data_IF_295841822580
#
_entry.id   IF_295841822580
#
_cell.length_a   1.000
_cell.length_b   1.000
_cell.length_c   1.000
_cell.angle_alpha   90.00
_cell.angle_beta   90.00
_cell.angle_gamma   90.00
#
_symmetry.space_group_name_H-M   'P 1'
#
loop_
_entity.id
_entity.type
_entity.pdbx_description
1 polymer ?
#
# COMPACT_ATOMS: atom_id res chain seq x y z
N UNK A 1 -38.69 -66.24 -17.42
CA UNK A 1 -38.70 -65.75 -16.69
C UNK A 1 -38.81 -64.20 -17.37
N UNK A 2 -39.80 -63.38 -16.64
CA UNK A 2 -40.64 -62.40 -17.29
C UNK A 2 -39.82 -61.33 -17.03
N UNK A 3 -39.87 -60.20 -18.38
CA UNK A 3 -40.11 -58.81 -18.57
C UNK A 3 -39.63 -57.79 -17.81
N UNK A 4 -38.57 -57.19 -18.15
CA UNK A 4 -38.49 -55.38 -17.70
C UNK A 4 -39.47 -54.68 -17.78
N UNK A 5 -39.84 -53.34 -17.04
CA UNK A 5 -40.46 -52.57 -17.05
C UNK A 5 -39.72 -51.44 -16.79
N UNK A 6 -39.69 -50.28 -17.85
CA UNK A 6 -39.66 -48.60 -18.42
C UNK A 6 -40.30 -48.07 -17.72
N UNK A 7 -40.18 -47.13 -16.74
CA UNK A 7 -40.91 -46.02 -16.68
C UNK A 7 -40.04 -44.72 -16.64
N UNK A 8 -40.62 -43.85 -17.36
CA UNK A 8 -40.92 -42.47 -17.58
C UNK A 8 -40.81 -41.51 -16.59
N UNK A 9 -40.44 -40.78 -16.21
CA UNK A 9 -41.58 -39.78 -15.46
C UNK A 9 -42.05 -38.15 -16.77
N UNK A 10 -43.28 -37.65 -15.94
CA UNK A 10 -43.97 -36.28 -16.98
C UNK A 10 -43.21 -34.92 -16.93
N UNK A 11 -43.65 -34.54 -17.44
CA UNK A 11 -43.63 -33.33 -18.10
C UNK A 11 -44.81 -32.48 -17.52
N UNK A 12 -44.32 -31.54 -16.66
CA UNK A 12 -45.56 -30.44 -16.57
C UNK A 12 -44.67 -28.68 -16.21
N UNK A 13 -45.92 -28.00 -17.20
CA UNK A 13 -45.45 -26.27 -17.42
C UNK A 13 -45.70 -25.69 -16.16
N UNK A 14 -45.14 -24.20 -16.61
CA UNK A 14 -45.41 -22.71 -16.12
C UNK A 14 -45.32 -22.09 -14.86
N UNK A 15 -44.59 -20.88 -15.27
CA UNK A 15 -44.56 -19.38 -14.84
C UNK A 15 -44.85 -19.66 -13.23
N UNK A 16 -43.74 -18.12 -12.83
CA UNK A 16 -44.07 -16.96 -12.28
C UNK A 16 -43.08 -15.81 -12.07
N UNK A 17 -43.47 -14.98 -12.26
CA UNK A 17 -42.66 -13.75 -12.34
C UNK A 17 -43.26 -13.08 -10.71
N UNK A 18 -41.50 -12.65 -10.41
CA UNK A 18 -41.67 -11.17 -9.34
C UNK A 18 -40.56 -10.56 -9.19
N UNK A 19 -40.71 -9.35 -9.16
CA UNK A 19 -40.48 -7.99 -9.54
C UNK A 19 -40.19 -7.62 -7.90
N UNK A 20 -38.21 -7.45 -7.88
CA UNK A 20 -38.35 -6.92 -6.15
C UNK A 20 -37.77 -5.77 -6.26
N UNK A 21 -38.84 -4.31 -6.37
CA UNK A 21 -38.43 -3.37 -6.26
C UNK A 21 -37.57 -2.69 -4.96
N UNK A 22 -36.31 -1.91 -5.58
CA UNK A 22 -35.47 -1.40 -4.62
C UNK A 22 -35.79 -0.55 -3.45
N UNK A 23 -35.87 -0.82 -1.97
CA UNK A 23 -36.03 -0.24 -1.36
C UNK A 23 -34.87 1.39 -1.25
N UNK A 24 -35.70 2.57 -1.36
CA UNK A 24 -35.13 3.91 -1.49
C UNK A 24 -34.40 4.04 -0.32
N UNK A 25 -33.12 4.59 -0.13
CA UNK A 25 -32.10 4.63 1.28
C UNK A 25 -32.94 6.08 1.63
N UNK A 26 -33.18 6.43 3.15
CA UNK A 26 -33.61 7.74 3.30
C UNK A 26 -32.33 8.69 3.38
N UNK A 27 -32.49 9.90 2.56
CA UNK A 27 -31.34 11.23 3.14
C UNK A 27 -30.78 11.42 4.16
N UNK A 28 -31.10 10.85 5.25
CA UNK A 28 -30.41 11.44 6.55
C UNK A 28 -28.87 10.74 6.74
N UNK A 29 -28.62 10.10 5.80
CA UNK A 29 -26.86 9.34 6.09
C UNK A 29 -26.27 9.71 5.45
N UNK A 30 -26.45 11.25 4.16
CA UNK A 30 -25.65 11.65 3.63
C UNK A 30 -24.86 13.47 4.34
N UNK A 31 -25.66 13.41 5.59
CA UNK A 31 -25.20 14.98 6.14
C UNK A 31 -24.52 14.88 6.77
N UNK A 32 -24.24 13.54 7.59
CA UNK A 32 -23.27 12.91 9.15
C UNK A 32 -21.90 12.85 8.21
N UNK A 33 -22.10 11.88 7.03
CA UNK A 33 -20.57 11.88 6.30
C UNK A 33 -19.96 12.94 5.59
N UNK A 34 -20.89 14.15 5.33
CA UNK A 34 -20.56 15.70 5.04
C UNK A 34 -19.72 16.13 5.87
N UNK A 35 -19.96 16.11 6.98
CA UNK A 35 -19.62 16.65 8.50
C UNK A 35 -18.50 15.59 8.68
N UNK A 36 -18.36 14.97 8.59
CA UNK A 36 -16.76 14.01 8.79
C UNK A 36 -15.82 14.75 7.82
N UNK A 37 -16.17 14.54 6.74
CA UNK A 37 -15.26 15.37 5.36
C UNK A 37 -15.11 16.75 5.58
N UNK A 38 -15.98 17.29 6.12
CA UNK A 38 -15.55 18.60 6.51
C UNK A 38 -14.86 19.08 7.37
N UNK A 39 -14.54 18.09 8.98
CA UNK A 39 -13.61 18.13 9.98
C UNK A 39 -11.94 18.15 9.44
N UNK A 40 -12.00 17.17 8.17
CA UNK A 40 -10.77 16.70 7.90
C UNK A 40 -10.49 18.00 6.51
N UNK A 41 -11.28 18.88 6.50
CA UNK A 41 -11.01 19.73 5.30
C UNK A 41 -10.64 21.54 6.43
N UNK A 42 -11.43 21.37 7.38
CA UNK A 42 -10.75 22.36 8.51
C UNK A 42 -9.90 22.40 9.72
N UNK A 43 -9.48 21.39 9.71
CA UNK A 43 -8.51 20.88 10.24
C UNK A 43 -7.01 21.44 9.40
N UNK A 44 -6.69 21.78 8.10
CA UNK A 44 -6.07 21.48 6.56
C UNK A 44 -6.19 23.44 6.56
N UNK A 45 -7.30 24.26 7.29
CA UNK A 45 -7.23 25.90 7.03
C UNK A 45 -6.40 26.41 8.23
N UNK A 46 -6.76 25.88 9.51
CA UNK A 46 -5.89 26.33 10.68
C UNK A 46 -4.49 25.84 10.84
N UNK A 47 -3.77 25.38 9.77
CA UNK A 47 -2.63 25.19 9.89
C UNK A 47 -1.69 26.12 8.66
N UNK A 48 -2.52 27.24 7.94
CA UNK A 48 -1.60 28.11 6.95
C UNK A 48 -1.21 29.50 7.37
N UNK A 49 -1.15 29.23 8.71
CA UNK A 49 -1.66 31.19 9.39
C UNK A 49 -0.26 31.21 10.38
N UNK A 50 0.81 30.97 10.01
CA UNK A 50 1.97 30.99 11.14
C UNK A 50 3.34 31.46 9.84
N UNK A 51 3.65 32.73 9.73
CA UNK A 51 4.72 33.64 8.86
C UNK A 51 6.10 33.00 9.83
N UNK A 52 7.33 32.04 8.77
CA UNK A 52 8.60 31.77 9.63
C UNK A 52 9.07 33.26 9.34
N UNK A 53 9.46 33.93 9.88
CA UNK A 53 11.22 34.57 9.51
C UNK A 53 12.41 34.14 9.57
N UNK A 54 12.99 34.01 8.55
CA UNK A 54 14.15 33.48 8.08
C UNK A 54 15.19 34.49 8.24
N UNK A 55 16.11 34.18 9.32
CA UNK A 55 17.00 35.31 9.95
C UNK A 55 18.25 34.52 9.12
N UNK A 56 19.40 35.86 8.17
CA UNK A 56 20.25 34.70 7.48
C UNK A 56 21.57 35.22 8.34
N UNK A 57 22.39 34.80 8.80
CA UNK A 57 24.13 34.95 8.70
C UNK A 57 25.10 33.30 8.20
N UNK A 58 25.55 33.73 7.33
CA UNK A 58 26.45 34.24 6.57
C UNK A 58 27.70 33.50 6.98
N UNK A 59 28.18 32.31 6.11
CA UNK A 59 29.67 31.68 6.66
C UNK A 59 29.98 31.41 4.91
N UNK A 60 30.80 32.30 4.26
CA UNK A 60 31.51 32.19 3.01
C UNK A 60 32.48 31.33 3.40
N UNK A 61 33.08 30.61 2.05
CA UNK A 61 34.16 29.98 1.83
C UNK A 61 34.64 29.62 0.41
N UNK A 62 35.42 29.72 -0.10
CA UNK A 62 35.50 29.47 -2.09
C UNK A 62 36.32 28.23 -1.97
N UNK A 63 36.87 27.63 -2.87
CA UNK A 63 36.31 27.46 -4.23
C UNK A 63 36.79 26.11 -4.71
N UNK A 64 37.01 25.89 -6.14
CA UNK A 64 37.45 25.00 -6.77
C UNK A 64 36.49 23.42 -6.80
N UNK A 65 35.78 23.15 -8.07
CA UNK A 65 36.29 22.48 -9.11
C UNK A 65 34.87 22.46 -10.23
N UNK A 66 35.01 23.08 -11.00
CA UNK A 66 34.74 23.34 -12.20
C UNK A 66 34.12 22.01 -13.38
N UNK A 67 32.67 21.25 -12.93
CA UNK A 67 32.66 20.46 -13.79
C UNK A 67 31.10 20.68 -13.81
N UNK A 68 30.61 20.99 -15.51
CA UNK A 68 29.34 21.82 -15.78
C UNK A 68 28.25 20.72 -15.07
N UNK A 69 27.99 21.10 -14.10
CA UNK A 69 26.75 20.51 -13.87
C UNK A 69 25.38 21.54 -14.68
N UNK A 70 24.48 20.58 -15.20
CA UNK A 70 23.27 21.10 -15.46
C UNK A 70 22.55 21.32 -14.67
N UNK A 71 22.31 22.47 -13.95
CA UNK A 71 21.11 22.63 -12.81
C UNK A 71 20.13 22.07 -13.23
N UNK A 72 19.60 21.16 -12.77
CA UNK A 72 17.95 20.43 -13.02
C UNK A 72 17.55 21.78 -11.98
N UNK A 73 16.22 22.39 -12.67
CA UNK A 73 16.16 23.39 -10.94
C UNK A 73 15.26 22.29 -10.09
N UNK A 74 15.73 22.63 -8.93
CA UNK A 74 14.95 22.02 -7.75
C UNK A 74 13.31 22.52 -7.68
N UNK A 75 12.39 21.42 -8.49
CA UNK A 75 11.04 21.69 -8.68
C UNK A 75 11.19 21.22 -7.00
N UNK A 76 10.52 22.21 -6.19
CA UNK A 76 9.54 22.03 -4.91
C UNK A 76 8.84 21.37 -5.14
N UNK A 77 9.00 20.22 -4.37
CA UNK A 77 7.98 18.93 -4.30
C UNK A 77 6.83 19.93 -3.26
N UNK A 78 5.48 19.68 -4.04
CA UNK A 78 4.84 20.90 -3.30
C UNK A 78 4.57 19.32 -1.94
N UNK A 79 4.53 20.49 -0.79
CA UNK A 79 4.25 20.05 0.50
C UNK A 79 2.95 19.58 0.54
N UNK A 80 2.75 17.73 -0.09
CA UNK A 80 1.25 17.22 0.53
C UNK A 80 1.39 17.19 1.87
N UNK A 81 0.56 17.48 2.27
CA UNK A 81 0.96 16.89 3.43
C UNK A 81 -0.33 15.40 3.85
N UNK A 82 0.60 14.44 4.05
CA UNK A 82 0.30 13.34 4.14
C UNK A 82 0.03 12.92 5.46
N UNK A 83 -1.05 11.97 5.74
CA UNK A 83 -1.84 11.46 6.43
C UNK A 83 -1.16 10.39 7.14
N UNK A 84 -0.24 9.65 6.24
CA UNK A 84 -0.15 8.27 6.33
C UNK A 84 1.54 8.01 5.34
N UNK A 85 2.34 7.72 5.53
CA UNK A 85 3.39 7.19 4.82
C UNK A 85 3.98 5.74 4.64
N UNK A 86 3.63 4.53 3.94
CA UNK A 86 4.30 3.43 4.05
C UNK A 86 6.17 3.19 3.29
N UNK A 87 6.78 2.80 4.16
CA UNK A 87 8.10 2.91 3.71
C UNK A 87 8.55 0.98 3.35
N UNK A 88 8.87 0.66 2.60
CA UNK A 88 9.63 -0.50 1.90
C UNK A 88 11.36 -0.32 2.17
N UNK A 89 11.35 -1.79 2.38
CA UNK A 89 13.17 -2.20 1.55
C UNK A 89 13.79 -1.13 3.51
N UNK A 90 13.55 -0.68 4.46
CA UNK A 90 14.20 -0.36 5.30
C UNK A 90 15.63 -1.13 5.84
N UNK A 91 15.71 -2.35 5.34
CA UNK A 91 16.77 -3.22 5.50
C UNK A 91 16.96 -3.16 7.12
N UNK A 92 16.39 -2.59 8.16
CA UNK A 92 16.52 -2.38 9.63
C UNK A 92 16.57 -3.80 10.01
N UNK A 93 18.07 -4.04 10.65
CA UNK A 93 17.21 -4.99 11.99
C UNK A 93 16.61 -4.77 13.00
N UNK A 94 15.78 -5.71 13.96
CA UNK A 94 15.45 -5.32 14.96
C UNK A 94 15.60 -4.49 15.69
N UNK A 95 16.92 -4.58 16.66
CA UNK A 95 17.48 -3.52 17.38
C UNK A 95 17.71 -1.93 16.50
N UNK A 96 17.66 -1.88 15.29
CA UNK A 96 17.52 -0.53 15.05
C UNK A 96 15.91 0.03 14.07
N UNK A 97 14.78 -0.70 14.73
CA UNK A 97 13.78 -0.30 14.72
C UNK A 97 13.39 1.24 14.89
N UNK A 98 13.70 1.63 15.75
CA UNK A 98 13.74 2.64 17.18
C UNK A 98 14.68 3.56 16.19
N UNK A 99 14.91 3.66 15.40
CA UNK A 99 15.75 4.54 14.30
C UNK A 99 14.64 5.24 13.42
N UNK A 100 13.52 4.63 12.74
CA UNK A 100 12.47 4.94 12.68
C UNK A 100 11.85 6.03 13.61
N UNK A 101 11.07 5.50 14.98
CA UNK A 101 11.11 6.89 15.35
C UNK A 101 11.69 8.11 15.57
N UNK A 102 12.76 8.01 15.70
CA UNK A 102 13.73 9.12 16.03
C UNK A 102 13.59 9.96 14.46
N UNK A 103 13.93 9.47 13.53
CA UNK A 103 13.64 10.03 12.22
C UNK A 103 12.04 10.67 11.73
N UNK A 104 11.39 10.15 12.31
CA UNK A 104 9.70 10.66 11.91
C UNK A 104 8.90 10.55 13.83
N UNK A 105 9.55 11.96 14.23
CA UNK A 105 9.25 11.98 15.70
C UNK A 105 7.54 12.68 15.50
N UNK A 106 6.84 13.28 14.78
CA UNK A 106 5.80 13.57 14.73
C UNK A 106 4.72 12.77 14.13
N UNK A 107 5.14 11.15 14.09
CA UNK A 107 4.47 9.77 13.42
C UNK A 107 4.38 8.73 14.61
N UNK A 108 3.28 8.04 14.75
CA UNK A 108 3.46 6.71 15.33
C UNK A 108 3.50 5.74 14.07
N UNK A 109 3.96 4.57 14.39
CA UNK A 109 4.67 3.79 13.27
C UNK A 109 4.53 2.31 13.57
N UNK A 110 4.68 1.46 12.84
CA UNK A 110 4.71 -0.21 13.18
C UNK A 110 5.66 -0.88 12.27
N UNK A 111 6.16 -1.71 12.41
CA UNK A 111 7.65 -2.34 11.44
C UNK A 111 8.01 -3.48 11.65
N UNK A 112 8.08 -4.24 10.47
CA UNK A 112 8.41 -5.46 10.65
C UNK A 112 9.68 -5.96 10.56
N UNK A 113 10.98 -6.05 10.82
CA UNK A 113 12.21 -6.16 10.22
C UNK A 113 13.09 -7.03 10.03
N UNK A 114 14.01 -7.21 8.97
CA UNK A 114 14.73 -8.24 8.47
C UNK A 114 14.81 -9.66 9.78
N UNK A 115 15.65 -9.48 10.48
CA UNK A 115 15.98 -10.57 11.33
C UNK A 115 15.51 -10.25 12.99
N UNK A 116 15.29 -10.89 13.36
CA UNK A 116 15.00 -10.79 14.96
C UNK A 116 16.31 -10.87 15.98
N UNK A 117 16.99 -11.77 15.53
CA UNK A 117 18.59 -12.26 15.65
C UNK A 117 19.41 -10.96 15.82
N UNK A 118 19.95 -10.56 17.21
CA UNK A 118 21.28 -9.43 16.73
C UNK A 118 22.44 -9.95 16.41
N UNK A 119 22.95 -9.35 15.13
CA UNK A 119 24.28 -10.13 15.00
C UNK A 119 25.02 -10.18 15.72
N UNK A 120 25.63 -11.74 16.01
CA UNK A 120 26.78 -11.99 17.19
C UNK A 120 28.08 -11.05 16.55
N UNK A 121 28.63 -10.55 17.19
CA UNK A 121 30.00 -9.73 16.93
C UNK A 121 31.08 -11.15 16.88
N UNK A 122 32.24 -11.01 15.83
CA UNK A 122 32.76 -10.16 15.27
C UNK A 122 31.89 -9.80 13.64
N UNK A 123 30.84 -10.39 13.69
CA UNK A 123 30.38 -10.33 12.21
C UNK A 123 29.76 -9.91 11.50
N UNK A 124 30.54 -9.53 10.52
CA UNK A 124 30.11 -8.09 9.19
C UNK A 124 28.52 -8.55 9.52
N UNK A 125 27.97 -7.47 9.64
CA UNK A 125 26.47 -6.99 9.48
C UNK A 125 25.65 -7.59 8.07
N UNK A 126 25.02 -8.40 8.44
CA UNK A 126 24.91 -8.96 6.90
C UNK A 126 24.30 -7.96 6.25
N UNK A 127 23.79 -7.96 4.68
CA UNK A 127 23.01 -7.34 4.30
C UNK A 127 21.24 -7.44 4.81
N UNK A 128 20.66 -7.05 5.67
CA UNK A 128 19.25 -6.67 6.09
C UNK A 128 18.93 -7.09 4.28
N UNK A 129 18.07 -7.96 3.94
CA UNK A 129 16.89 -7.91 2.70
C UNK A 129 15.29 -8.55 3.31
N UNK A 130 14.87 -6.98 2.80
CA UNK A 130 13.05 -6.95 2.80
C UNK A 130 13.23 -5.56 4.60
N UNK A 131 12.05 -5.37 5.19
CA UNK A 131 11.95 -4.98 6.10
C UNK A 131 10.84 -3.96 5.94
N UNK A 132 9.55 -3.95 6.30
CA UNK A 132 8.51 -3.19 6.02
C UNK A 132 7.99 -2.02 6.99
N UNK A 133 7.25 -0.84 7.22
CA UNK A 133 7.02 0.17 7.76
C UNK A 133 5.85 0.89 7.42
N UNK A 134 5.31 1.06 8.28
CA UNK A 134 3.67 1.84 8.01
C UNK A 134 3.93 3.14 9.11
N UNK A 135 3.79 4.01 8.87
CA UNK A 135 4.17 5.21 9.90
C UNK A 135 2.70 6.10 9.22
N UNK A 136 2.26 6.84 10.45
CA UNK A 136 0.94 7.53 10.02
C UNK A 136 1.18 8.38 11.46
N UNK A 137 0.22 9.41 11.00
CA UNK A 137 0.23 11.09 12.07
C UNK A 137 -0.56 10.68 13.53
N UNK A 138 0.30 11.06 14.58
CA UNK A 138 0.02 10.41 15.95
C UNK A 138 -1.71 11.04 16.23
N UNK A 139 -1.85 12.18 15.71
CA UNK A 139 -3.27 12.56 15.74
C UNK A 139 -4.40 11.52 15.59
N UNK A 140 -3.87 10.64 14.99
CA UNK A 140 -4.48 9.27 14.23
C UNK A 140 -4.22 8.16 15.34
N UNK A 141 -3.89 8.24 16.28
CA UNK A 141 -3.57 7.00 17.06
C UNK A 141 -4.81 6.04 17.45
N UNK A 142 -5.85 6.85 17.85
CA UNK A 142 -7.30 6.61 18.26
C UNK A 142 -8.23 5.65 17.09
N UNK A 143 -7.66 6.16 16.33
CA UNK A 143 -8.02 5.33 14.85
C UNK A 143 -7.10 3.93 14.65
N UNK A 144 -5.96 3.92 14.57
CA UNK A 144 -5.17 2.75 14.27
C UNK A 144 -5.40 1.73 15.41
N UNK A 145 -5.50 0.12 14.88
CA UNK A 145 -5.40 -0.83 15.87
C UNK A 145 -3.77 -1.08 14.73
N UNK A 146 -2.63 -1.98 15.60
CA UNK A 146 -1.81 -3.02 15.13
C UNK A 146 -2.05 -4.01 15.17
N UNK A 147 -1.69 -4.45 14.15
CA UNK A 147 -1.97 -5.93 13.92
C UNK A 147 -0.31 -6.51 13.88
N UNK A 148 -0.42 -7.82 14.25
CA UNK A 148 0.62 -9.29 14.59
C UNK A 148 1.01 -9.89 13.62
N UNK A 149 0.26 -9.91 12.29
CA UNK A 149 0.28 -10.79 11.36
C UNK A 149 1.20 -10.36 10.04
N UNK A 150 1.24 -11.10 8.90
CA UNK A 150 2.58 -10.92 8.23
C UNK A 150 3.67 -11.08 8.58
N UNK A 151 4.81 -10.56 7.82
CA UNK A 151 6.22 -11.37 7.78
C UNK A 151 7.13 -9.96 7.73
N UNK A 152 8.66 -9.95 7.44
CA UNK A 152 10.06 -9.15 7.13
C UNK A 152 9.28 -8.29 5.56
N UNK A 153 8.30 -8.53 4.78
CA UNK A 153 7.57 -8.22 3.29
C UNK A 153 6.09 -7.89 3.93
N UNK A 154 5.24 -8.43 4.86
CA UNK A 154 3.90 -7.66 4.57
C UNK A 154 3.77 -6.94 6.47
N UNK A 155 3.29 -6.03 6.13
CA UNK A 155 3.11 -5.18 7.65
C UNK A 155 1.79 -4.72 7.56
N UNK A 156 0.63 -5.28 8.68
CA UNK A 156 -0.74 -4.96 8.24
C UNK A 156 -1.30 -4.01 9.69
N UNK A 157 -2.19 -3.15 9.29
CA UNK A 157 -2.95 -1.91 10.65
C UNK A 157 -4.35 -1.93 10.45
N UNK A 158 -5.31 -2.12 11.10
CA UNK A 158 -6.60 -1.60 11.53
C UNK A 158 -7.02 -0.19 11.26
N UNK A 159 -7.48 0.38 10.53
CA UNK A 159 -7.94 1.85 10.84
C UNK A 159 -9.49 1.71 11.10
N UNK A 160 -9.69 1.67 12.12
CA UNK A 160 -11.47 2.13 12.69
C UNK A 160 -12.32 3.65 12.06
N UNK A 161 -12.46 3.25 11.25
CA UNK A 161 -13.20 4.28 10.42
C UNK A 161 -14.91 3.35 9.68
N UNK A 162 -16.10 4.18 10.04
CA UNK A 162 -17.25 4.19 9.35
C UNK A 162 -17.71 3.85 7.57
N UNK A 163 -18.60 3.21 7.59
CA UNK A 163 -19.30 1.96 8.17
C UNK A 163 -18.92 0.43 8.39
N UNK A 164 -17.28 0.22 7.99
CA UNK A 164 -16.62 -0.79 8.09
C UNK A 164 -15.29 -0.16 7.95
N UNK A 165 -14.68 -0.68 9.14
CA UNK A 165 -12.75 -0.71 9.17
C UNK A 165 -12.32 -0.86 8.12
N UNK A 166 -10.53 -0.19 7.75
CA UNK A 166 -9.90 -0.72 6.91
C UNK A 166 -8.88 -1.88 7.21
N UNK A 167 -8.91 -2.51 6.80
CA UNK A 167 -7.45 -3.24 6.56
C UNK A 167 -6.45 -2.75 5.28
N UNK A 168 -5.08 -2.40 5.85
CA UNK A 168 -4.31 -1.50 5.32
C UNK A 168 -2.96 -2.48 5.31
N UNK A 169 -2.14 -2.76 4.22
CA UNK A 169 -1.48 -3.85 4.18
C UNK A 169 -0.37 -3.54 3.42
N UNK A 170 0.79 -2.77 3.80
CA UNK A 170 1.89 -2.67 3.02
C UNK A 170 2.71 -4.32 2.77
N UNK A 171 3.15 -4.26 1.82
CA UNK A 171 3.99 -5.09 1.21
C UNK A 171 5.02 -4.86 0.07
N UNK A 172 6.31 -5.33 0.73
CA UNK A 172 7.28 -5.46 -0.12
C UNK A 172 7.61 -7.16 -0.92
N UNK A 173 7.17 -7.19 -2.75
CA UNK A 173 7.08 -8.44 -3.10
C UNK A 173 8.57 -8.64 -3.41
N UNK A 174 9.10 -10.21 -3.34
CA UNK A 174 10.39 -10.61 -3.78
C UNK A 174 10.81 -9.89 -4.86
N UNK A 175 12.10 -9.35 -5.62
CA UNK A 175 12.36 -9.21 -6.47
C UNK A 175 12.85 -10.42 -7.16
N UNK A 176 13.27 -10.25 -8.76
CA UNK A 176 13.42 -11.12 -9.59
C UNK A 176 15.33 -11.18 -9.29
N UNK A 177 15.72 -12.19 -9.13
CA UNK A 177 17.32 -12.18 -9.95
C UNK A 177 17.47 -13.65 -8.75
N UNK A 178 16.84 -14.17 -7.59
CA UNK A 178 17.15 -15.36 -7.07
C UNK A 178 16.07 -16.76 -7.99
N UNK A 179 17.23 -17.87 -7.27
CA UNK A 179 16.40 -18.96 -8.37
C UNK A 179 15.25 -19.45 -7.60
N UNK A 180 14.42 -19.16 -6.25
CA UNK A 180 13.54 -19.16 -6.16
C UNK A 180 12.46 -18.04 -6.28
N UNK A 181 12.83 -16.66 -6.82
CA UNK A 181 12.18 -15.73 -6.48
C UNK A 181 10.52 -15.24 -7.31
N UNK A 182 10.61 -16.82 -7.79
CA UNK A 182 8.70 -16.83 -8.38
C UNK A 182 7.99 -17.78 -6.75
N UNK A 183 8.67 -18.65 -6.38
CA UNK A 183 8.14 -19.36 -5.53
C UNK A 183 8.13 -18.82 -4.30
N UNK A 184 8.91 -17.55 -3.66
CA UNK A 184 8.93 -16.88 -2.71
C UNK A 184 7.80 -15.61 -2.83
N UNK A 185 7.45 -15.15 -4.50
CA UNK A 185 6.77 -14.60 -4.73
C UNK A 185 5.12 -14.78 -4.22
N UNK A 186 5.12 -16.30 -4.76
CA UNK A 186 3.62 -17.09 -5.11
C UNK A 186 3.36 -17.05 -2.83
N UNK A 187 4.67 -17.56 -2.48
CA UNK A 187 4.30 -17.60 -1.17
C UNK A 187 3.80 -16.53 0.04
N UNK A 188 4.17 -15.14 -0.49
CA UNK A 188 3.95 -13.79 -0.32
C UNK A 188 2.43 -13.93 -0.65
N UNK A 189 1.90 -14.59 -2.07
CA UNK A 189 0.49 -14.45 -2.25
C UNK A 189 -0.18 -14.78 -1.36
N UNK A 190 0.44 -16.03 -1.56
CA UNK A 190 -0.48 -16.83 -0.28
C UNK A 190 -0.54 -16.38 0.94
N UNK A 191 -0.06 -15.57 1.46
CA UNK A 191 0.25 -15.12 2.64
C UNK A 191 -0.65 -13.69 3.06
N UNK A 192 -0.62 -12.94 1.86
CA UNK A 192 -1.65 -11.87 1.68
C UNK A 192 -3.26 -12.67 1.13
N UNK A 193 -3.47 -13.81 1.07
CA UNK A 193 -4.73 -14.44 0.84
C UNK A 193 -5.11 -14.70 2.02
N UNK A 194 -4.34 -15.25 3.34
CA UNK A 194 -4.91 -15.45 4.32
C UNK A 194 -5.17 -14.33 5.45
N UNK A 195 -3.69 -13.57 4.93
CA UNK A 195 -4.78 -12.11 6.30
C UNK A 195 -5.75 -11.57 5.42
N UNK A 196 -5.91 -11.92 4.23
CA UNK A 196 -7.29 -10.70 3.78
C UNK A 196 -8.37 -11.73 3.92
N UNK A 197 -8.39 -13.26 3.91
CA UNK A 197 -9.55 -14.16 4.07
C UNK A 197 -10.05 -13.84 6.10
N UNK A 198 -9.01 -14.10 6.98
CA UNK A 198 -8.94 -13.44 8.62
C UNK A 198 -9.64 -12.29 8.34
N UNK A 199 -9.83 -11.41 7.64
CA UNK A 199 -10.46 -10.09 8.54
C UNK A 199 -11.31 -9.73 7.51
N UNK A 200 -11.94 -10.69 5.96
CA UNK A 200 -12.80 -10.31 5.74
C UNK A 200 -14.24 -9.45 5.82
N UNK A 201 -14.85 -10.01 7.00
CA UNK A 201 -15.96 -9.95 8.08
C UNK A 201 -15.93 -9.16 8.21
N UNK A 202 -14.39 -8.60 8.89
CA UNK A 202 -14.53 -7.58 9.49
C UNK A 202 -14.03 -5.97 9.21
N UNK A 203 -13.16 -6.40 8.13
CA UNK A 203 -12.34 -5.11 7.51
C UNK A 203 -12.52 -4.90 5.39
N UNK A 204 -12.24 -4.07 5.11
CA UNK A 204 -12.30 -3.42 3.68
C UNK A 204 -10.46 -3.34 3.56
N UNK A 205 -10.04 -4.40 2.72
CA UNK A 205 -8.89 -4.26 2.38
C UNK A 205 -8.05 -3.47 1.65
N UNK A 206 -7.20 -2.73 2.06
CA UNK A 206 -6.71 -2.35 0.95
C UNK A 206 -5.24 -2.22 0.71
N UNK A 207 -4.19 -2.49 -0.25
CA UNK A 207 -3.50 -3.11 -0.31
C UNK A 207 -2.06 -2.62 -0.93
N UNK A 208 -0.54 -1.66 -0.23
CA UNK A 208 -0.10 -0.38 -0.96
C UNK A 208 1.32 -1.46 -0.73
N UNK A 209 2.47 -0.88 -1.43
CA UNK A 209 4.09 -1.14 -1.75
C UNK A 209 4.72 -1.44 -2.87
N UNK A 210 5.63 -1.82 -2.91
CA UNK A 210 6.47 -2.50 -4.13
C UNK A 210 6.22 -3.97 -4.50
N UNK A 211 5.56 -4.26 -5.77
CA UNK A 211 5.09 -5.11 -6.27
C UNK A 211 6.04 -6.09 -6.83
N UNK A 212 7.24 -5.20 -7.74
CA UNK A 212 7.72 -5.97 -8.16
C UNK A 212 7.91 -6.41 -9.45
N UNK A 213 6.56 -6.05 -9.83
CA UNK A 213 5.60 -6.64 -11.14
C UNK A 213 4.89 -5.66 -12.08
N UNK A 214 5.51 -5.93 -13.09
CA UNK A 214 4.89 -4.92 -13.96
C UNK A 214 3.62 -5.09 -14.79
N UNK A 215 2.00 -4.83 -14.16
CA UNK A 215 1.13 -4.95 -14.32
C UNK A 215 0.73 -4.18 -15.87
N UNK A 216 1.44 -3.34 -16.07
CA UNK A 216 1.20 -2.04 -16.94
C UNK A 216 2.01 -3.04 -18.59
N UNK A 217 2.21 -3.70 -18.37
CA UNK A 217 3.05 -4.67 -19.07
C UNK A 217 1.96 -5.50 -20.37
N UNK A 218 2.27 -5.25 -21.11
CA UNK A 218 1.18 -5.76 -22.57
C UNK A 218 1.43 -7.02 -23.04
N UNK A 219 2.89 -7.07 -23.11
CA UNK A 219 3.30 -8.06 -23.96
C UNK A 219 4.46 -8.83 -23.10
N UNK A 220 4.82 -9.93 -23.34
CA UNK A 220 5.42 -11.50 -23.16
C UNK A 220 5.30 -11.51 -21.35
N UNK A 221 4.05 -11.59 -21.23
CA UNK A 221 3.51 -11.66 -19.44
C UNK A 221 4.32 -12.43 -18.83
N UNK A 222 5.12 -12.72 -17.20
CA UNK A 222 5.99 -13.45 -17.37
C UNK A 222 4.79 -14.52 -16.25
N UNK A 223 4.96 -15.59 -15.77
CA UNK A 223 3.99 -16.15 -14.51
C UNK A 223 3.74 -15.69 -13.31
N UNK A 224 4.67 -14.45 -12.89
CA UNK A 224 4.34 -13.55 -12.08
C UNK A 224 3.17 -12.41 -12.29
N UNK A 225 2.76 -12.06 -12.88
CA UNK A 225 2.42 -10.92 -13.75
C UNK A 225 0.69 -12.09 -13.67
N UNK A 226 0.86 -13.04 -14.01
CA UNK A 226 -0.81 -13.64 -14.55
C UNK A 226 -1.06 -14.07 -13.03
N UNK A 227 -0.10 -14.39 -12.06
CA UNK A 227 -0.04 -15.06 -10.53
C UNK A 227 -0.83 -13.53 -9.59
N UNK A 228 -0.36 -12.65 -10.12
CA UNK A 228 -0.79 -10.97 -9.31
C UNK A 228 -2.13 -10.97 -10.17
N UNK A 229 -2.36 -10.55 -11.30
CA UNK A 229 -3.97 -10.73 -11.91
C UNK A 229 -4.88 -11.92 -11.85
N UNK A 230 -4.34 -13.25 -11.40
CA UNK A 230 -4.96 -13.85 -10.77
C UNK A 230 -5.53 -13.47 -9.44
N UNK A 231 -4.60 -13.07 -8.52
CA UNK A 231 -5.09 -12.68 -6.95
C UNK A 231 -6.02 -11.46 -7.19
N UNK A 232 -5.13 -10.32 -7.87
CA UNK A 232 -6.41 -9.01 -7.58
C UNK A 232 -7.80 -9.42 -8.35
N UNK A 233 -7.81 -10.77 -9.33
CA UNK A 233 -9.41 -10.73 -9.77
C UNK A 233 -9.84 -11.42 -8.72
N UNK A 234 -9.48 -12.74 -7.72
CA UNK A 234 -10.22 -13.29 -6.69
C UNK A 234 -10.44 -12.21 -5.61
N UNK A 235 -10.08 -11.49 -5.17
CA UNK A 235 -9.91 -10.42 -4.04
C UNK A 235 -10.69 -9.44 -4.20
N UNK A 236 -10.99 -9.30 -5.78
CA UNK A 236 -11.91 -7.77 -6.10
C UNK A 236 -11.04 -6.60 -5.53
N UNK A 237 -9.74 -6.75 -6.21
CA UNK A 237 -8.87 -5.59 -5.94
C UNK A 237 -8.71 -5.20 -7.46
N UNK A 238 -8.85 -3.58 -7.25
CA UNK A 238 -8.37 -2.64 -8.06
C UNK A 238 -7.67 -1.11 -8.16
N UNK A 239 -6.71 -1.17 -9.12
CA UNK A 239 -5.72 -0.38 -8.77
C UNK A 239 -6.22 0.43 -10.25
N UNK A 240 -5.88 1.92 -9.98
CA UNK A 240 -5.67 2.79 -11.05
C UNK A 240 -3.79 2.92 -11.49
N UNK A 241 -3.42 2.64 -12.84
CA UNK A 241 -2.73 2.64 -13.22
C UNK A 241 -1.92 4.20 -12.64
N UNK A 242 -0.59 4.13 -12.06
CA UNK A 242 0.36 5.17 -11.89
C UNK A 242 0.90 5.40 -12.74
N UNK A 243 1.70 6.48 -12.43
CA UNK A 243 3.25 6.87 -13.66
C UNK A 243 4.57 6.00 -13.30
N UNK A 244 5.53 5.80 -14.14
CA UNK A 244 6.77 5.25 -14.08
C UNK A 244 6.97 5.27 -12.61
N UNK A 245 7.14 4.14 -11.93
CA UNK A 245 7.51 4.51 -10.37
C UNK A 245 8.98 3.37 -10.47
N UNK A 246 10.01 2.80 -11.06
CA UNK A 246 10.57 2.18 -11.24
C UNK A 246 11.52 2.98 -12.30
N UNK A 247 12.82 2.93 -12.14
CA UNK A 247 13.93 3.23 -13.27
C UNK A 247 15.20 2.37 -12.72
N UNK A 248 15.47 1.61 -13.91
CA UNK A 248 16.38 0.63 -13.72
C UNK A 248 18.06 1.31 -13.44
N UNK A 249 18.75 0.83 -12.77
CA UNK A 249 20.30 1.35 -12.59
C UNK A 249 20.97 0.99 -13.52
N UNK A 250 20.86 0.68 -14.70
CA UNK A 250 20.86 0.60 -15.94
C UNK A 250 20.30 2.21 -16.88
N UNK A 251 19.48 3.13 -16.82
CA UNK A 251 18.61 4.01 -16.98
C UNK A 251 18.18 3.99 -17.99
N UNK A 252 17.97 2.69 -18.99
CA UNK A 252 17.10 2.15 -20.38
C UNK A 252 15.75 1.10 -19.89
N UNK A 253 15.65 1.31 -18.64
CA UNK A 253 14.52 0.14 -18.07
C UNK A 253 13.56 0.71 -17.51
N UNK A 254 12.23 1.26 -17.31
CA UNK A 254 11.47 1.77 -16.64
C UNK A 254 10.23 0.93 -16.61
N UNK A 255 9.81 0.64 -15.12
CA UNK A 255 8.45 0.06 -15.08
C UNK A 255 7.54 0.79 -14.13
N UNK A 256 6.05 0.37 -13.87
CA UNK A 256 5.66 0.71 -12.95
C UNK A 256 4.98 -0.55 -11.88
N UNK A 257 5.71 -0.51 -10.66
CA UNK A 257 6.25 -1.79 -9.87
C UNK A 257 5.31 -1.40 -8.41
N UNK A 258 5.04 -0.21 -8.06
CA UNK A 258 4.59 0.36 -7.13
C UNK A 258 3.03 1.11 -7.03
N UNK A 259 2.12 -0.20 -6.29
CA UNK A 259 0.53 -0.24 -6.89
C UNK A 259 0.06 0.26 -5.25
N UNK A 260 -1.17 0.63 -5.27
CA UNK A 260 -1.96 0.90 -4.32
C UNK A 260 -3.34 -0.42 -5.24
N UNK A 261 -3.58 -1.30 -4.44
CA UNK A 261 -4.94 -2.12 -4.40
C UNK A 261 -6.35 -1.42 -3.51
N UNK A 262 -7.19 -1.67 -3.68
CA UNK A 262 -8.28 -1.01 -2.84
C UNK A 262 -9.61 -2.30 -3.81
N UNK A 263 -9.84 -2.55 -2.49
CA UNK A 263 -11.04 -3.57 -3.22
C UNK A 263 -12.18 -2.71 -3.64
N UNK A 264 -13.67 -3.34 -4.32
CA UNK A 264 -14.44 -2.68 -5.45
C UNK A 264 -15.28 -2.23 -4.51
N UNK A 265 -15.53 -2.24 -3.10
CA UNK A 265 -16.63 -1.61 -2.22
C UNK A 265 -16.15 0.13 -2.18
N UNK A 266 -14.40 0.36 -1.91
CA UNK A 266 -13.74 1.69 -1.86
C UNK A 266 -14.16 2.10 -3.23
N UNK A 267 -14.12 1.70 -4.28
CA UNK A 267 -13.91 2.17 -5.61
C UNK A 267 -14.12 3.69 -5.77
N UNK A 268 -15.38 3.55 -5.46
CA UNK A 268 -16.17 5.23 -5.49
C UNK A 268 -15.89 6.42 -4.62
N UNK A 269 -14.68 5.63 -3.29
CA UNK A 269 -14.40 6.71 -3.07
C UNK A 269 -12.79 7.12 -3.38
N UNK A 270 -12.03 6.59 -4.03
CA UNK A 270 -11.14 6.82 -4.82
C UNK A 270 -11.18 7.49 -6.02
N UNK A 271 -11.49 8.84 -6.43
CA UNK A 271 -11.91 9.41 -7.09
C UNK A 271 -10.82 10.21 -7.97
N UNK A 272 -9.80 10.60 -7.36
CA UNK A 272 -8.72 11.18 -7.73
C UNK A 272 -7.69 10.30 -8.17
N UNK A 273 -6.49 10.14 -8.56
CA UNK A 273 -5.10 9.62 -8.99
C UNK A 273 -4.23 10.19 -8.01
N UNK A 274 -4.52 11.19 -7.06
CA UNK A 274 -4.11 12.06 -5.95
C UNK A 274 -4.05 11.36 -4.56
N UNK A 275 -5.65 10.89 -4.39
CA UNK A 275 -6.22 9.78 -3.59
C UNK A 275 -5.39 8.57 -3.72
N UNK A 276 -4.54 8.40 -4.25
CA UNK A 276 -3.98 7.01 -4.47
C UNK A 276 -2.47 7.47 -4.50
N UNK A 277 -2.02 8.40 -4.89
CA UNK A 277 -0.68 8.99 -4.51
C UNK A 277 -0.02 9.38 -3.01
N UNK A 278 -1.28 10.03 -2.26
CA UNK A 278 -1.03 9.95 -1.00
C UNK A 278 -0.48 8.87 -0.03
N UNK A 279 -1.27 7.64 -0.30
CA UNK A 279 -0.69 6.48 -0.28
C UNK A 279 0.85 6.22 -0.50
N UNK A 280 1.45 6.18 -1.66
CA UNK A 280 2.54 5.89 -2.47
C UNK A 280 3.73 6.44 -1.62
N UNK A 281 5.14 5.17 -1.60
CA UNK A 281 5.97 5.66 -0.82
C UNK A 281 7.20 6.48 -1.53
N UNK A 282 7.83 7.14 -0.82
CA UNK A 282 9.12 7.94 -0.87
C UNK A 282 10.08 6.35 -0.46
N UNK A 283 10.89 6.07 -2.09
CA UNK A 283 12.23 5.50 -1.55
C UNK A 283 13.24 6.59 -0.50
N UNK A 284 13.47 5.58 0.60
CA UNK A 284 14.89 6.47 1.48
C UNK A 284 15.78 6.32 1.07
N UNK A 285 16.28 5.85 0.06
CA UNK A 285 17.29 5.61 -1.10
C UNK A 285 17.81 6.75 -1.26
N UNK A 286 17.52 7.75 -1.13
CA UNK A 286 17.73 9.01 -1.81
C UNK A 286 18.00 10.23 -0.64
N UNK A 287 17.80 9.49 0.56
CA UNK A 287 18.23 9.98 2.15
C UNK A 287 19.40 10.08 3.19
N UNK A 288 19.66 8.21 2.46
CA UNK A 288 20.70 7.45 3.27
C UNK A 288 22.01 7.14 1.69
N UNK A 289 22.50 8.42 1.52
CA UNK A 289 23.93 7.85 0.96
C UNK A 289 24.74 9.50 0.79
#
# INVERSE_FOLDING_TARGET
MHKSVTTTPPTENATSNMATTPTILNSTDTSELLNTVSEIKMSQQELQTEPEEVSSTLYKDQDCTNKVKKSIPDKEVPNVDRNQISLEEHWLFKFEQDNIGELFNKTSWTCKSVDENNPIPPTQKPRGYGGVAILWKQHLDHLVEKINDGSERIICIKINVKPKPILLICAYMPCRGSKQANEQFKECLDQLHEIILKYSDTCTPVLCGDWNCDLMKTTNKSARIKELEDFISSKKLMFKPTPLTFIHPNGNETSTIDYIFVHDSLAEKFTTPLDWICCQTTPLTTILF
#
